data_IF_005662296917
#
_entry.id   IF_005662296917
#
_cell.length_a   1.000
_cell.length_b   1.000
_cell.length_c   1.000
_cell.angle_alpha   90.00
_cell.angle_beta   90.00
_cell.angle_gamma   90.00
#
_symmetry.space_group_name_H-M   'P 1'
#
loop_
_entity.id
_entity.type
_entity.pdbx_description
1 polymer ?
#
# COMPACT_ATOMS: atom_id res chain seq x y z
N UNK A 1 -5.88 -18.65 -1.43
CA UNK A 1 -5.54 -17.28 -1.66
C UNK A 1 -4.49 -16.88 -2.41
N UNK A 2 -3.22 -17.35 -2.37
CA UNK A 2 -2.10 -17.02 -3.38
C UNK A 2 -1.25 -18.45 -4.11
N UNK A 3 -0.73 -17.86 -5.10
CA UNK A 3 -0.27 -19.10 -6.53
C UNK A 3 1.51 -18.95 -5.56
N UNK A 4 2.25 -19.75 -5.75
CA UNK A 4 3.51 -19.59 -5.47
C UNK A 4 4.22 -19.19 -6.67
N UNK A 5 4.06 -19.06 -7.74
CA UNK A 5 4.86 -18.47 -8.66
C UNK A 5 4.36 -16.76 -9.65
N UNK A 6 3.54 -16.58 -8.24
CA UNK A 6 3.04 -15.17 -8.32
C UNK A 6 3.33 -13.77 -8.05
N UNK A 7 4.01 -13.04 -8.42
CA UNK A 7 5.21 -11.57 -7.78
C UNK A 7 4.14 -10.92 -6.97
N UNK A 8 3.94 -10.91 -5.69
CA UNK A 8 3.54 -9.98 -4.96
C UNK A 8 3.95 -8.97 -4.57
N UNK A 9 3.93 -7.25 -4.34
CA UNK A 9 4.80 -6.44 -4.00
C UNK A 9 4.04 -5.53 -2.80
N UNK A 10 5.03 -5.54 -1.96
CA UNK A 10 4.30 -5.00 -0.75
C UNK A 10 5.43 -3.26 -0.47
N UNK A 11 4.66 -2.45 -0.70
CA UNK A 11 5.55 -1.15 -0.52
C UNK A 11 4.87 -0.69 0.99
N UNK A 12 6.50 -0.12 1.21
CA UNK A 12 6.01 -0.44 3.02
C UNK A 12 6.47 -1.57 3.68
N UNK A 13 6.50 -2.68 3.16
CA UNK A 13 6.49 -3.61 3.21
C UNK A 13 8.04 -4.13 4.70
N UNK A 14 8.11 -3.27 5.06
CA UNK A 14 9.81 -3.59 6.28
C UNK A 14 8.85 -2.89 7.56
N UNK A 15 8.16 -2.52 7.83
CA UNK A 15 7.45 -2.20 9.38
C UNK A 15 6.23 -2.24 9.28
N UNK A 16 5.57 -1.94 10.66
CA UNK A 16 3.74 -2.19 10.55
C UNK A 16 3.05 -3.07 10.16
N UNK A 17 1.43 -2.24 9.31
CA UNK A 17 1.09 -3.30 8.40
C UNK A 17 1.59 -3.44 7.07
N UNK A 18 2.53 -3.39 6.66
CA UNK A 18 3.17 -3.55 5.53
C UNK A 18 4.00 -4.87 5.85
N UNK A 19 4.65 -5.38 7.01
CA UNK A 19 4.75 -6.56 7.22
C UNK A 19 3.94 -7.41 7.69
N UNK A 20 2.90 -7.04 8.29
CA UNK A 20 1.84 -7.67 8.98
C UNK A 20 1.66 -8.26 7.43
N UNK A 21 1.59 -7.58 5.93
CA UNK A 21 0.87 -8.13 5.07
C UNK A 21 2.09 -9.34 4.42
N UNK A 22 3.13 -8.93 4.29
CA UNK A 22 4.59 -9.64 3.83
C UNK A 22 4.27 -11.39 4.99
N UNK A 23 3.88 -11.15 6.09
CA UNK A 23 3.86 -12.52 6.95
C UNK A 23 2.70 -13.14 6.66
N UNK A 24 1.63 -12.25 6.28
CA UNK A 24 0.13 -13.17 6.17
C UNK A 24 0.30 -13.95 4.34
N UNK A 25 0.84 -12.92 3.74
CA UNK A 25 1.62 -13.63 2.41
C UNK A 25 1.84 -15.02 2.18
N UNK A 26 3.50 -14.84 2.99
CA UNK A 26 3.65 -16.16 3.33
C UNK A 26 3.24 -17.24 3.92
N UNK A 27 2.71 -17.02 5.23
CA UNK A 27 1.12 -17.85 5.79
C UNK A 27 0.62 -18.24 4.67
N UNK A 28 -0.06 -17.79 4.03
CA UNK A 28 -1.13 -17.99 3.09
C UNK A 28 -0.49 -18.61 1.78
N UNK A 29 0.30 -19.15 1.94
CA UNK A 29 1.24 -19.46 0.79
C UNK A 29 1.96 -18.84 -1.03
N UNK A 30 1.85 -17.92 -0.33
CA UNK A 30 2.40 -16.43 -1.43
C UNK A 30 3.90 -17.01 -1.95
N UNK A 31 4.24 -16.90 -2.90
CA UNK A 31 5.91 -17.98 -3.03
C UNK A 31 6.92 -16.54 -3.41
N UNK A 32 6.38 -15.73 -3.84
CA UNK A 32 7.39 -14.76 -4.80
C UNK A 32 7.46 -13.07 -4.08
N UNK A 33 7.77 -13.14 -2.80
CA UNK A 33 7.29 -11.67 -2.24
C UNK A 33 8.04 -10.45 -2.09
N UNK A 34 8.45 -9.51 -3.03
CA UNK A 34 9.25 -8.26 -2.85
C UNK A 34 8.74 -6.97 -2.15
N UNK A 35 9.67 -7.00 -1.25
CA UNK A 35 9.45 -5.61 -0.14
C UNK A 35 9.41 -4.72 -1.07
N UNK A 36 9.43 -3.56 -1.13
CA UNK A 36 9.80 -2.22 -1.80
C UNK A 36 9.86 -0.82 -0.58
N UNK A 37 10.50 -0.25 -0.34
CA UNK A 37 11.40 0.29 0.62
C UNK A 37 12.44 1.13 0.26
N UNK A 38 12.36 2.64 0.64
CA UNK A 38 13.32 3.42 0.98
C UNK A 38 14.19 2.83 1.20
N UNK A 39 14.21 2.25 2.39
CA UNK A 39 15.35 1.59 3.37
C UNK A 39 15.80 0.58 3.46
N UNK A 40 17.12 0.30 3.39
CA UNK A 40 17.53 -0.78 3.46
C UNK A 40 17.53 -1.40 4.65
N UNK A 41 17.06 -3.42 4.93
CA UNK A 41 16.41 -3.75 6.05
C UNK A 41 17.90 -3.74 7.30
N UNK A 42 17.54 -3.30 8.25
CA UNK A 42 18.35 -3.47 9.41
C UNK A 42 18.87 -5.05 9.29
N UNK A 43 19.92 -5.20 10.02
CA UNK A 43 20.66 -6.72 10.32
C UNK A 43 19.51 -7.27 11.01
N UNK A 44 18.63 -7.15 12.26
CA UNK A 44 17.75 -7.62 12.64
C UNK A 44 16.38 -7.85 12.06
N UNK A 45 16.15 -6.50 11.29
CA UNK A 45 14.88 -7.10 10.41
C UNK A 45 15.31 -7.96 9.35
N UNK A 46 16.96 -7.72 8.63
CA UNK A 46 17.15 -9.29 7.79
C UNK A 46 17.26 -10.69 8.25
N UNK A 47 17.50 -10.79 9.84
CA UNK A 47 17.37 -11.78 10.54
C UNK A 47 15.94 -12.24 10.76
N UNK A 48 14.62 -11.36 10.97
CA UNK A 48 13.40 -11.58 11.30
C UNK A 48 12.60 -11.82 9.69
N UNK A 49 13.35 -11.33 8.04
CA UNK A 49 13.00 -12.02 6.96
C UNK A 49 13.44 -13.04 6.64
N UNK A 50 14.62 -13.65 7.48
CA UNK A 50 15.29 -14.97 7.13
C UNK A 50 14.63 -16.28 8.16
N UNK A 51 14.12 -16.13 9.28
CA UNK A 51 13.47 -16.44 9.95
C UNK A 51 11.64 -16.87 9.11
N UNK A 52 11.06 -15.68 8.86
CA UNK A 52 10.18 -16.28 7.93
C UNK A 52 10.08 -16.98 6.83
N UNK A 53 11.45 -16.48 6.14
CA UNK A 53 11.11 -17.65 5.34
C UNK A 53 11.62 -18.75 5.62
N UNK A 54 12.39 -19.58 6.54
CA UNK A 54 12.62 -20.44 7.33
C UNK A 54 11.68 -21.29 7.60
N UNK A 55 10.09 -20.44 7.97
CA UNK A 55 8.98 -21.00 8.86
C UNK A 55 8.21 -21.71 7.31
N UNK A 56 8.43 -20.49 6.45
CA UNK A 56 7.43 -20.89 5.63
C UNK A 56 8.18 -21.23 4.13
N UNK A 57 8.47 -22.39 3.96
CA UNK A 57 10.01 -22.86 3.04
C UNK A 57 9.19 -23.01 1.70
N UNK A 58 8.20 -22.54 1.52
CA UNK A 58 7.50 -22.17 0.20
C UNK A 58 7.69 -20.97 -0.28
N UNK A 59 8.24 -19.71 0.75
CA UNK A 59 7.90 -18.02 0.67
C UNK A 59 9.70 -17.99 -0.06
N UNK A 60 9.51 -17.09 -0.65
CA UNK A 60 10.89 -16.18 -1.02
C UNK A 60 10.34 -14.52 -0.86
N UNK A 61 11.41 -13.72 -0.01
CA UNK A 61 11.29 -12.47 0.07
C UNK A 61 12.45 -12.13 0.02
N UNK A 62 11.93 -10.82 -0.37
CA UNK A 62 13.41 -9.92 -1.64
C UNK A 62 13.33 -8.24 -0.86
N UNK A 63 14.11 -7.43 -0.19
CA UNK A 63 13.77 -6.64 -0.20
C UNK A 63 14.88 -5.59 -1.32
N UNK A 64 13.72 -5.00 -1.68
CA UNK A 64 14.36 -4.14 -3.17
C UNK A 64 14.32 -2.35 -2.42
N UNK A 65 15.05 -2.02 -2.60
CA UNK A 65 15.54 -0.03 -2.22
C UNK A 65 14.97 0.73 -3.57
N UNK A 66 13.85 1.30 -3.21
CA UNK A 66 12.78 2.35 -3.94
C UNK A 66 11.79 3.35 -3.31
N UNK A 67 12.34 4.57 -3.75
CA UNK A 67 11.28 5.64 -3.21
C UNK A 67 10.44 5.16 -4.50
N UNK A 68 9.34 4.90 -4.51
CA UNK A 68 7.90 4.62 -5.14
C UNK A 68 7.62 6.53 -5.28
N UNK A 69 8.15 7.21 -5.06
CA UNK A 69 7.34 8.96 -5.55
C UNK A 69 8.13 9.03 -7.03
N UNK A 70 9.09 8.27 -7.13
CA UNK A 70 10.03 8.43 -8.03
C UNK A 70 10.21 7.16 -9.20
N UNK A 71 9.38 7.40 -10.52
CA UNK A 71 9.07 6.69 -11.51
C UNK A 71 10.42 5.77 -11.92
N UNK A 72 11.19 6.31 -12.40
CA UNK A 72 12.66 5.62 -12.48
C UNK A 72 13.02 4.61 -11.64
N UNK A 73 12.67 4.99 -10.16
CA UNK A 73 13.15 3.77 -8.80
C UNK A 73 12.00 2.71 -9.08
N UNK A 74 10.72 3.20 -8.91
CA UNK A 74 9.84 1.75 -9.40
C UNK A 74 10.42 1.10 -11.10
N UNK A 75 10.64 1.82 -11.42
CA UNK A 75 11.21 0.82 -12.92
C UNK A 75 12.37 0.02 -12.38
N UNK A 76 13.18 0.35 -12.26
CA UNK A 76 14.20 -0.11 -11.39
C UNK A 76 14.20 -1.58 -10.91
N UNK A 77 13.70 -1.24 -9.97
CA UNK A 77 12.48 -2.21 -8.86
C UNK A 77 11.67 -3.42 -9.74
N UNK A 78 10.89 -2.54 -10.61
CA UNK A 78 10.73 -3.89 -11.09
C UNK A 78 11.46 -4.50 -12.01
N UNK A 79 12.08 -4.35 -12.68
CA UNK A 79 13.07 -4.82 -13.54
C UNK A 79 14.15 -5.68 -12.52
N UNK A 80 14.78 -5.51 -11.15
CA UNK A 80 15.50 -6.47 -10.55
C UNK A 80 14.51 -7.13 -9.85
N UNK A 81 13.23 -6.90 -9.58
CA UNK A 81 12.44 -8.09 -9.64
C UNK A 81 12.27 -9.18 -10.61
N UNK A 82 11.88 -8.58 -11.57
CA UNK A 82 11.76 -9.70 -12.40
C UNK A 82 12.77 -10.65 -12.83
N UNK A 83 14.12 -9.88 -13.01
CA UNK A 83 15.70 -10.91 -13.12
C UNK A 83 15.63 -11.95 -11.60
N UNK A 84 14.57 -11.22 -10.20
CA UNK A 84 15.08 -12.27 -9.12
C UNK A 84 13.88 -13.22 -9.32
N UNK A 85 12.46 -13.06 -10.49
CA UNK A 85 11.93 -14.08 -9.79
C UNK A 85 11.25 -14.56 -11.62
N UNK A 86 12.38 -15.03 -12.10
CA UNK A 86 12.48 -14.84 -13.02
C UNK A 86 10.65 -16.31 -13.93
N UNK A 87 10.56 -15.77 -14.63
CA UNK A 87 9.18 -16.52 -15.13
C UNK A 87 7.61 -16.08 -14.42
N UNK A 88 8.09 -15.65 -13.65
CA UNK A 88 7.21 -15.65 -12.47
C UNK A 88 5.43 -14.16 -12.89
N UNK A 89 4.69 -13.85 -13.34
CA UNK A 89 4.28 -12.67 -13.28
C UNK A 89 3.86 -12.51 -11.92
N UNK A 90 3.63 -10.37 -12.27
CA UNK A 90 3.12 -9.64 -11.23
C UNK A 90 1.82 -9.76 -10.93
N UNK A 91 1.20 -10.27 -10.14
CA UNK A 91 -0.14 -10.43 -9.44
C UNK A 91 -0.70 -9.60 -8.82
N UNK A 92 0.19 -9.19 -7.57
CA UNK A 92 -0.69 -8.14 -6.93
C UNK A 92 0.40 -6.53 -5.99
N UNK A 93 -0.23 -6.18 -5.76
CA UNK A 93 0.82 -4.87 -5.12
C UNK A 93 -0.19 -4.39 -4.13
N UNK A 94 0.58 -4.53 -3.29
CA UNK A 94 -0.17 -3.39 -1.69
C UNK A 94 0.61 -2.34 -1.21
N UNK A 95 0.08 -1.24 -1.46
CA UNK A 95 0.38 -0.03 -1.04
C UNK A 95 0.17 0.12 0.04
N UNK A 96 1.57 0.38 0.98
CA UNK A 96 1.15 0.40 2.61
C UNK A 96 1.97 1.54 2.96
N UNK A 97 3.23 2.85 1.77
CA UNK A 97 3.80 3.31 2.30
C UNK A 97 2.99 4.27 3.03
N UNK A 98 3.28 5.22 4.38
CA UNK A 98 2.66 6.19 4.60
C UNK A 98 3.98 6.90 5.42
N UNK A 99 3.30 8.36 5.14
CA UNK A 99 4.29 9.43 6.02
C UNK A 99 3.11 9.88 6.70
N UNK A 100 3.55 10.96 8.04
CA UNK A 100 2.44 11.49 8.81
C UNK A 100 3.54 13.21 9.16
N UNK A 101 2.53 14.00 9.37
CA UNK A 101 2.52 15.17 9.69
C UNK A 101 1.57 16.32 10.16
N UNK A 102 1.32 15.76 11.61
CA UNK A 102 -0.05 16.54 12.47
C UNK A 102 0.56 17.77 12.36
N UNK A 103 -0.30 18.75 12.21
CA UNK A 103 -0.64 20.33 12.15
C UNK A 103 -1.64 20.51 11.89
N UNK A 104 -2.11 21.92 12.64
CA UNK A 104 -3.68 23.01 12.61
C UNK A 104 -3.51 23.19 11.13
N UNK A 105 -4.51 23.04 10.56
CA UNK A 105 -4.69 23.42 8.89
C UNK A 105 -3.80 25.29 8.43
N UNK A 106 -4.24 26.16 9.49
CA UNK A 106 -3.69 27.48 9.73
C UNK A 106 -1.83 27.42 10.01
N UNK A 107 -1.03 26.37 10.55
CA UNK A 107 0.26 26.27 10.25
C UNK A 107 0.80 25.37 9.81
N UNK A 108 0.13 24.42 8.75
CA UNK A 108 0.82 23.55 7.84
C UNK A 108 0.94 23.97 6.92
N UNK A 109 2.22 23.87 6.27
CA UNK A 109 3.02 24.54 4.86
C UNK A 109 2.74 23.70 3.45
N UNK A 110 2.38 24.06 2.49
CA UNK A 110 2.40 23.12 1.72
C UNK A 110 3.70 21.82 1.29
N UNK A 111 4.70 22.30 1.63
CA UNK A 111 6.06 21.28 1.90
C UNK A 111 5.08 20.08 2.78
N UNK A 112 4.38 20.25 4.47
CA UNK A 112 4.03 19.26 5.13
C UNK A 112 3.39 18.45 4.26
N UNK A 113 2.29 19.55 3.07
CA UNK A 113 1.19 18.54 2.35
C UNK A 113 2.24 17.65 1.23
N UNK A 114 2.97 18.08 0.86
CA UNK A 114 3.83 17.10 -0.41
C UNK A 114 4.53 15.86 0.39
N UNK A 115 4.80 16.49 1.44
CA UNK A 115 5.40 15.05 2.39
C UNK A 115 4.47 13.97 2.69
N UNK A 116 3.37 14.46 3.22
CA UNK A 116 2.36 13.61 3.34
C UNK A 116 1.67 12.99 2.10
N UNK A 117 1.21 13.27 1.42
CA UNK A 117 0.30 13.34 0.14
C UNK A 117 1.28 12.34 -0.98
N UNK A 118 2.61 12.95 -1.42
CA UNK A 118 3.65 12.31 -2.32
C UNK A 118 3.49 10.37 -2.09
N UNK A 119 3.87 9.81 -1.26
CA UNK A 119 3.57 8.40 -0.99
C UNK A 119 2.67 8.09 -1.41
N UNK A 120 1.50 8.30 -1.33
CA UNK A 120 0.32 7.77 -1.52
C UNK A 120 -0.33 8.14 -2.84
N UNK A 121 -0.08 9.28 -3.29
CA UNK A 121 -0.24 10.44 -4.72
C UNK A 121 0.31 9.80 -5.82
N UNK A 122 1.45 10.15 -5.67
CA UNK A 122 2.59 9.94 -6.76
C UNK A 122 3.49 8.21 -6.79
N UNK A 123 3.10 8.24 -5.76
CA UNK A 123 3.33 6.24 -5.74
C UNK A 123 2.62 5.39 -5.99
N UNK A 124 1.30 5.72 -6.05
CA UNK A 124 0.10 4.71 -6.27
C UNK A 124 0.38 5.29 -7.66
N UNK A 125 0.07 6.40 -8.14
CA UNK A 125 0.33 6.45 -9.39
C UNK A 125 2.06 6.01 -10.53
N UNK A 126 2.84 6.42 -10.03
CA UNK A 126 4.18 5.16 -10.27
C UNK A 126 3.49 3.73 -10.25
N UNK A 127 2.87 3.15 -9.46
CA UNK A 127 2.75 1.92 -9.11
C UNK A 127 1.47 1.56 -10.26
N UNK A 128 0.44 2.21 -10.44
CA UNK A 128 -0.56 2.25 -11.71
C UNK A 128 -0.11 1.90 -13.28
N UNK A 129 0.87 2.97 -13.52
CA UNK A 129 1.69 2.96 -14.55
C UNK A 129 2.62 1.93 -14.95
N UNK A 130 3.36 1.63 -13.82
CA UNK A 130 4.19 0.46 -13.92
C UNK A 130 3.70 -1.14 -13.92
N UNK A 131 1.95 -1.19 -13.93
CA UNK A 131 1.34 -2.32 -13.65
C UNK A 131 0.22 -2.08 -14.42
N UNK A 132 -0.42 -0.96 -15.42
CA UNK A 132 -1.49 -0.75 -16.18
C UNK A 132 -1.53 -1.86 -17.14
N UNK A 133 -0.90 -2.37 -17.46
CA UNK A 133 -0.95 -3.66 -18.53
C UNK A 133 -1.13 -5.37 -18.18
N UNK A 134 -0.72 -5.12 -16.80
CA UNK A 134 -0.36 -6.60 -16.31
C UNK A 134 -2.28 -6.83 -15.32
N UNK A 135 -2.53 -8.02 -15.55
CA UNK A 135 -3.86 -8.47 -15.23
C UNK A 135 -3.25 -8.90 -13.63
N UNK A 136 -3.72 -7.79 -12.95
CA UNK A 136 -3.73 -7.73 -11.17
C UNK A 136 -4.81 -8.42 -10.80
N UNK A 137 -4.57 -9.54 -9.87
CA UNK A 137 -5.39 -10.21 -8.95
C UNK A 137 -5.83 -8.76 -8.01
N UNK A 138 -4.96 -8.46 -7.51
CA UNK A 138 -4.43 -7.72 -6.03
C UNK A 138 -4.41 -6.52 -6.53
N UNK A 139 -4.83 -5.03 -5.75
CA UNK A 139 -4.09 -3.69 -6.16
C UNK A 139 -4.93 -3.15 -4.82
N UNK A 140 -4.29 -3.48 -3.95
CA UNK A 140 -4.86 -3.27 -2.49
C UNK A 140 -3.87 -1.72 -1.83
N UNK A 141 -4.51 -0.68 -1.28
CA UNK A 141 -4.24 0.31 -1.16
C UNK A 141 -4.44 0.44 0.29
N UNK A 142 -3.51 0.81 1.19
CA UNK A 142 -4.23 0.86 2.87
C UNK A 142 -4.18 2.51 2.87
N UNK A 143 -5.47 2.48 3.17
CA UNK A 143 -6.05 4.05 3.18
C UNK A 143 -6.08 4.19 4.66
N UNK A 144 -6.90 5.20 5.50
CA UNK A 144 -7.59 5.01 6.73
C UNK A 144 -8.92 5.74 6.91
N UNK A 145 -9.80 5.45 7.76
CA UNK A 145 -11.32 5.97 8.69
C UNK A 145 -10.80 7.88 8.06
N UNK A 146 -9.60 8.62 9.08
CA UNK A 146 -9.83 9.78 8.49
C UNK A 146 -10.25 10.35 7.10
N UNK A 147 -10.15 9.28 6.13
CA UNK A 147 -10.56 10.10 4.60
C UNK A 147 -11.96 10.38 5.15
N UNK A 148 -12.59 9.79 5.38
CA UNK A 148 -14.12 10.08 5.56
C UNK A 148 -14.41 10.57 6.56
N UNK A 149 -14.11 10.39 7.88
CA UNK A 149 -14.32 10.59 9.72
C UNK A 149 -13.49 12.46 9.48
N UNK A 150 -12.73 12.31 8.72
CA UNK A 150 -11.10 13.72 9.42
C UNK A 150 -10.47 13.08 10.21
N UNK A 151 -10.06 13.60 10.71
CA UNK A 151 -8.91 13.71 12.10
C UNK A 151 -8.62 14.93 12.31
N UNK A 152 -8.45 15.42 13.54
CA UNK A 152 -7.75 16.89 14.10
C UNK A 152 -6.63 16.53 13.52
N UNK A 153 -5.59 18.04 13.09
CA UNK A 153 -4.54 18.23 13.01
C UNK A 153 -4.17 17.40 11.67
N UNK A 154 -5.14 16.09 10.80
CA UNK A 154 -4.64 15.96 9.90
C UNK A 154 -5.06 15.80 8.58
N UNK A 155 -5.61 17.46 8.14
CA UNK A 155 -6.22 17.87 6.90
C UNK A 155 -5.14 17.26 6.06
N UNK A 156 -4.23 17.15 5.85
CA UNK A 156 -3.27 16.51 4.73
C UNK A 156 -3.07 14.98 4.69
N UNK A 157 -3.37 14.21 5.95
CA UNK A 157 -3.47 12.81 5.86
C UNK A 157 -5.30 12.46 5.49
N UNK A 158 -5.78 13.09 5.48
CA UNK A 158 -7.08 12.74 5.31
C UNK A 158 -7.37 13.07 3.95
N UNK A 159 -6.73 14.12 3.53
CA UNK A 159 -6.66 14.01 1.68
C UNK A 159 -6.15 13.44 1.21
N UNK A 160 -4.17 13.03 1.52
CA UNK A 160 -3.64 11.62 1.02
C UNK A 160 -4.52 10.33 0.90
N UNK A 161 -5.24 9.57 2.22
CA UNK A 161 -5.96 8.68 1.70
C UNK A 161 -7.67 8.64 0.86
N UNK A 162 -8.00 9.89 1.15
CA UNK A 162 -9.20 9.91 0.31
C UNK A 162 -9.37 9.59 -1.25
N UNK A 163 -7.71 10.18 -1.48
CA UNK A 163 -7.20 10.11 -3.27
C UNK A 163 -6.96 8.70 -3.22
N UNK A 164 -7.15 7.68 -1.90
CA UNK A 164 -6.80 6.37 -2.53
C UNK A 164 -7.84 5.38 -2.94
N UNK A 165 -8.81 5.85 -1.90
CA UNK A 165 -10.19 5.41 -2.01
C UNK A 165 -10.74 5.88 -3.33
N UNK A 166 -10.62 7.21 -4.31
CA UNK A 166 -11.53 7.32 -5.39
C UNK A 166 -10.40 6.74 -6.69
N UNK A 167 -9.13 6.67 -6.14
CA UNK A 167 -8.71 6.26 -6.83
C UNK A 167 -8.24 4.75 -7.70
N UNK A 168 -8.74 3.97 -6.23
CA UNK A 168 -9.22 2.12 -6.10
C UNK A 168 -10.62 2.15 -7.08
N UNK A 169 -11.67 3.36 -6.98
CA UNK A 169 -12.87 3.52 -7.80
C UNK A 169 -12.61 4.01 -9.11
N UNK A 170 -11.48 4.80 -9.30
CA UNK A 170 -10.90 5.36 -10.54
C UNK A 170 -10.66 3.87 -11.58
N UNK A 171 -9.37 2.49 -10.70
CA UNK A 171 -9.07 1.79 -11.48
C UNK A 171 -10.36 0.53 -11.71
N UNK A 172 -11.36 0.54 -10.54
CA UNK A 172 -12.11 -0.24 -10.83
C UNK A 172 -13.40 -0.36 -12.47
N UNK A 173 -13.20 1.08 -12.66
CA UNK A 173 -14.19 1.92 -13.52
C UNK A 173 -13.08 1.62 -15.03
N UNK A 174 -11.61 1.36 -14.69
CA UNK A 174 -11.03 1.19 -15.88
C UNK A 174 -11.22 -0.23 -16.24
N UNK A 175 -11.74 -0.88 -15.39
CA UNK A 175 -11.96 -2.56 -15.47
C UNK A 175 -10.55 -2.81 -14.69
N UNK A 176 -9.84 -2.47 -13.94
CA UNK A 176 -8.95 -3.10 -13.21
C UNK A 176 -9.04 -3.49 -12.14
N UNK A 177 -7.84 -4.19 -11.31
CA UNK A 177 -8.12 -4.33 -9.67
C UNK A 177 -7.88 -2.91 -9.03
N UNK A 178 -8.52 -2.72 -7.89
CA UNK A 178 -8.37 -2.34 -6.55
C UNK A 178 -9.20 -1.82 -5.94
N UNK A 179 -8.38 -1.74 -4.43
CA UNK A 179 -9.20 -2.13 -3.21
C UNK A 179 -8.80 -0.82 -2.41
N UNK A 180 -9.29 -0.32 -1.96
CA UNK A 180 -9.06 0.34 -0.83
C UNK A 180 -9.35 0.34 1.20
N UNK A 181 -8.60 0.04 1.27
CA UNK A 181 -8.70 0.00 2.87
C UNK A 181 -8.56 0.91 3.85
N UNK A 182 -9.65 1.21 4.72
CA UNK A 182 -9.63 2.44 5.49
C UNK A 182 -9.47 2.15 7.23
N UNK A 183 -8.35 1.49 7.15
CA UNK A 183 -7.57 1.49 8.56
C UNK A 183 -7.99 1.82 9.64
N UNK A 184 -8.93 1.47 10.86
CA UNK A 184 -9.05 1.94 12.14
C UNK A 184 -7.65 2.32 12.89
N UNK A 185 -7.97 2.56 14.25
CA UNK A 185 -6.96 2.33 15.26
C UNK A 185 -6.31 0.94 15.10
N UNK A 186 -4.88 1.27 15.17
CA UNK A 186 -4.12 -0.42 14.84
C UNK A 186 -2.88 -0.49 15.85
N UNK A 187 -2.70 -1.32 17.18
CA UNK A 187 -1.54 -1.45 17.73
C UNK A 187 -0.08 -2.08 17.05
N UNK A 188 0.52 -1.30 16.28
CA UNK A 188 0.89 -1.27 15.08
C UNK A 188 1.85 -0.04 14.30
N UNK A 189 3.20 -0.80 13.90
CA UNK A 189 3.43 0.60 13.17
C UNK A 189 3.47 2.52 14.01
N UNK A 190 2.69 3.28 13.56
CA UNK A 190 2.78 4.38 13.88
C UNK A 190 2.12 4.76 15.12
N UNK A 191 1.15 3.99 15.83
CA UNK A 191 0.75 3.67 16.74
C UNK A 191 1.03 2.71 18.13
N UNK A 192 2.30 2.09 17.80
CA UNK A 192 2.77 1.04 18.06
C UNK A 192 3.34 1.46 19.64
N UNK A 193 3.19 1.24 21.46
CA UNK A 193 3.37 1.69 22.40
C UNK A 193 3.27 3.13 22.85
N UNK A 194 1.72 4.03 21.91
CA UNK A 194 1.02 5.00 22.52
C UNK A 194 -0.02 4.94 23.00
N UNK A 195 0.10 4.68 24.14
CA UNK A 195 -1.00 3.95 25.43
C UNK A 195 -2.19 5.32 25.79
N UNK A 196 -1.56 6.60 25.79
CA UNK A 196 -2.04 7.76 25.77
C UNK A 196 -3.35 7.86 24.24
N UNK A 197 -2.64 7.84 23.02
CA UNK A 197 -3.45 7.65 21.88
C UNK A 197 -4.52 6.82 22.02
N UNK A 198 -4.18 5.39 21.93
CA UNK A 198 -4.92 4.24 22.11
C UNK A 198 -6.34 4.88 23.65
N UNK A 199 -6.11 5.10 24.41
CA UNK A 199 -6.93 5.21 25.36
C UNK A 199 -8.10 6.25 24.92
N UNK A 200 -7.54 7.57 24.09
CA UNK A 200 -8.19 8.33 23.62
C UNK A 200 -8.79 8.23 22.75
N UNK A 201 -8.92 6.83 21.86
CA UNK A 201 -9.32 6.52 20.74
C UNK A 201 -10.56 5.49 21.11
N UNK A 202 -10.14 4.93 21.88
CA UNK A 202 -11.32 4.12 22.63
C UNK A 202 -12.37 4.74 23.23
N UNK A 203 -12.06 6.26 24.11
CA UNK A 203 -13.01 6.87 24.85
C UNK A 203 -13.64 7.65 23.67
N UNK A 204 -13.75 7.26 22.60
CA UNK A 204 -14.17 7.62 21.25
C UNK A 204 -15.21 6.80 20.46
N UNK A 205 -15.17 5.46 21.56
CA UNK A 205 -15.39 4.14 20.43
C UNK A 205 -14.85 4.10 19.46
N UNK A 206 -13.33 4.07 19.38
CA UNK A 206 -12.67 3.37 18.24
C UNK A 206 -12.04 2.51 18.74
N UNK A 207 -12.15 1.17 19.15
CA UNK A 207 -11.50 0.43 19.05
C UNK A 207 -10.05 0.12 18.85
N UNK A 208 -9.12 -0.32 19.33
CA UNK A 208 -7.66 -0.80 18.55
C UNK A 208 -7.41 -2.30 17.92
N UNK A 209 -7.89 -2.39 16.76
CA UNK A 209 -8.13 -3.55 16.13
C UNK A 209 -6.33 -4.53 16.04
N UNK A 210 -6.72 -5.80 16.47
CA UNK A 210 -5.46 -6.59 16.14
C UNK A 210 -5.67 -7.01 15.08
N UNK A 211 -4.28 -7.17 14.63
CA UNK A 211 -3.75 -7.79 13.44
C UNK A 211 -4.36 -9.03 12.53
N UNK A 212 -4.93 -10.19 13.50
CA UNK A 212 -5.46 -11.09 12.46
C UNK A 212 -6.91 -11.11 12.30
N UNK A 213 -7.32 -9.35 11.63
CA UNK A 213 -8.49 -8.82 10.93
C UNK A 213 -7.66 -8.76 9.39
N UNK A 214 -6.52 -8.96 9.28
CA UNK A 214 -5.99 -9.03 8.08
C UNK A 214 -6.73 -9.67 6.98
N UNK A 215 -6.93 -11.45 7.39
CA UNK A 215 -7.48 -11.81 6.89
C UNK A 215 -8.70 -11.83 6.50
N UNK A 216 -9.67 -10.91 6.68
CA UNK A 216 -11.43 -10.74 6.20
C UNK A 216 -11.30 -9.89 5.05
N UNK A 217 -10.60 -9.08 5.14
CA UNK A 217 -10.05 -7.49 4.06
C UNK A 217 -9.45 -7.48 2.59
N UNK A 218 -8.85 -8.41 3.05
CA UNK A 218 -7.87 -8.64 1.47
C UNK A 218 -8.26 -9.69 0.72
N UNK A 219 -10.00 -9.74 0.68
CA UNK A 219 -10.03 -10.71 -0.45
C UNK A 219 -10.12 -9.95 -1.94
N UNK A 220 -10.11 -9.84 -2.79
CA UNK A 220 -10.03 -10.05 -4.05
C UNK A 220 -11.12 -9.01 -4.71
N UNK A 221 -11.03 -7.77 -4.21
CA UNK A 221 -12.75 -7.31 -4.65
C UNK A 221 -12.20 -6.72 -6.63
N UNK A 222 -12.74 -8.18 -7.16
CA UNK A 222 -12.64 -7.60 -8.87
C UNK A 222 -13.67 -7.03 -9.18
N UNK A 223 -13.45 -6.20 -9.94
CA UNK A 223 -14.74 -5.52 -11.14
C UNK A 223 -15.69 -6.33 -11.57
N UNK A 224 -17.01 -5.83 -11.13
CA UNK A 224 -18.16 -6.60 -12.38
C UNK A 224 -17.75 -7.03 -13.79
N UNK A 225 -17.93 -8.11 -13.92
CA UNK A 225 -17.89 -8.05 -15.37
C UNK A 225 -18.91 -7.06 -16.65
N UNK A 226 -18.00 -6.66 -17.20
CA UNK A 226 -18.52 -4.99 -18.28
C UNK A 226 -19.99 -5.47 -18.75
N UNK A 227 -20.85 -4.77 -17.90
CA UNK A 227 -22.02 -4.88 -18.94
C UNK A 227 -21.50 -4.06 -20.55
N UNK A 228 -21.56 -4.43 -21.54
CA UNK A 228 -21.25 -3.66 -22.87
C UNK A 228 -22.25 -2.62 -23.17
N UNK A 229 -21.76 -1.25 -22.79
CA UNK A 229 -22.08 -0.24 -23.48
C UNK A 229 -21.32 1.09 -23.13
N UNK A 230 -21.19 1.38 -24.26
CA UNK A 230 -20.19 3.49 -24.03
C UNK A 230 -20.28 4.22 -22.43
N UNK A 231 -18.77 4.11 -22.11
CA UNK A 231 -18.35 5.59 -21.09
C UNK A 231 -17.50 6.29 -22.41
N UNK A 232 -17.70 7.65 -21.91
CA UNK A 232 -16.51 8.40 -22.62
C UNK A 232 -15.42 8.17 -22.41
N UNK A 233 -14.56 9.01 -23.29
CA UNK A 233 -13.22 8.76 -23.06
C UNK A 233 -12.59 9.03 -21.45
N UNK A 234 -11.71 8.89 -20.66
CA UNK A 234 -11.10 9.27 -19.51
C UNK A 234 -10.56 10.33 -20.11
N UNK A 235 -11.48 11.56 -18.48
CA UNK A 235 -10.45 12.94 -18.59
C UNK A 235 -9.06 12.93 -18.62
N UNK A 236 -8.36 13.79 -19.59
CA UNK A 236 -7.57 13.73 -20.00
C UNK A 236 -6.47 14.47 -19.02
N UNK A 237 -5.94 13.10 -18.12
CA UNK A 237 -4.96 13.04 -17.20
C UNK A 237 -3.57 12.55 -17.49
N UNK A 238 -2.91 13.48 -18.84
CA UNK A 238 -1.98 13.22 -19.79
C UNK A 238 -0.93 14.10 -18.20
N UNK A 239 0.42 14.22 -18.39
CA UNK A 239 1.50 14.51 -17.91
C UNK A 239 0.99 16.12 -17.19
N UNK A 240 0.44 16.60 -16.44
CA UNK A 240 0.28 17.74 -15.56
C UNK A 240 0.78 17.53 -14.51
N UNK A 241 1.76 17.76 -14.00
CA UNK A 241 2.55 17.84 -12.95
C UNK A 241 4.10 18.60 -13.44
N UNK A 242 4.10 19.29 -13.73
CA UNK A 242 5.69 19.80 -13.41
C UNK A 242 5.23 20.45 -12.10
N UNK A 243 6.80 19.27 -10.89
CA UNK A 243 7.16 19.66 -9.56
C UNK A 243 6.55 20.40 -8.76
N UNK A 244 5.00 19.30 -8.26
CA UNK A 244 4.41 19.35 -6.93
C UNK A 244 5.00 18.80 -5.78
#
# INVERSE_FOLDING_TARGET
>A
FFSRLRILKVVGGLTGLGFETVKFIAENGGGCIAILSRRIPSSEKQEELRALQQQYKGSKVVSVQCDVTLSSDVEKAFQSIATTFVGSPIKGVFQSAVAIHDGHLEVLKLADFHKVLSPKVAGTLNLHWATRDQELDYFVCYSSVASFLGNATQTNYAAANSFLDLFCLYRRNCGLSGQAINWGALNLGILLNQDLIQSILESKGVDILQTVLLCLSLQPVRAPLKASEGLPSPLGLGPLLPAL
#
